data_IF_518592700131
#
_entry.id   IF_518592700131
#
_cell.length_a   1.000
_cell.length_b   1.000
_cell.length_c   1.000
_cell.angle_alpha   90.00
_cell.angle_beta   90.00
_cell.angle_gamma   90.00
#
_symmetry.space_group_name_H-M   'P 1'
#
loop_
_entity.id
_entity.type
_entity.pdbx_description
1 polymer ?
#
# COMPACT_ATOMS: atom_id res chain seq x y z
N UNK A 1 15.66 -3.34 8.05
CA UNK A 1 14.87 -3.18 9.49
C UNK A 1 14.17 -4.52 9.16
N UNK A 2 14.09 -5.03 10.57
CA UNK A 2 13.28 -6.56 10.80
C UNK A 2 11.90 -6.12 10.40
N UNK A 3 11.11 -7.05 9.82
CA UNK A 3 10.24 -7.37 9.69
C UNK A 3 9.04 -7.27 11.65
N UNK A 4 8.08 -6.59 11.71
CA UNK A 4 7.24 -6.86 12.62
C UNK A 4 6.14 -7.65 12.23
N UNK A 5 5.54 -8.32 12.63
CA UNK A 5 4.48 -8.94 12.29
C UNK A 5 3.19 -8.44 12.33
N UNK A 6 3.89 -7.83 14.31
CA UNK A 6 2.34 -7.68 14.80
C UNK A 6 1.74 -5.47 14.59
N UNK A 7 3.60 -4.94 14.05
CA UNK A 7 2.73 -4.04 13.30
C UNK A 7 2.12 -3.87 11.87
N UNK A 8 2.23 -4.97 11.39
CA UNK A 8 1.62 -5.56 9.68
C UNK A 8 0.52 -5.72 10.37
N UNK A 9 0.00 -6.47 11.15
CA UNK A 9 -1.24 -7.00 11.68
C UNK A 9 -2.53 -5.46 12.06
N UNK A 10 -1.33 -4.80 12.94
CA UNK A 10 -2.10 -3.15 12.99
C UNK A 10 -2.35 -2.28 11.88
N UNK A 11 -1.40 -2.24 11.06
CA UNK A 11 -1.41 -1.66 9.92
C UNK A 11 -2.67 -2.23 9.01
N UNK A 12 -3.15 -3.43 8.87
CA UNK A 12 -4.06 -4.03 8.26
C UNK A 12 -5.20 -3.74 8.24
N UNK A 13 -5.42 -3.91 9.74
CA UNK A 13 -6.78 -3.44 10.46
C UNK A 13 -6.88 -1.46 10.41
N UNK A 14 -6.24 -1.12 9.86
CA UNK A 14 -6.38 0.48 9.58
C UNK A 14 -7.57 0.65 8.76
N UNK A 15 -6.73 -0.56 7.36
CA UNK A 15 -7.76 0.01 6.00
C UNK A 15 -9.09 -1.28 6.08
N UNK A 16 -10.11 -0.71 5.66
CA UNK A 16 -10.92 -1.81 5.21
C UNK A 16 -10.67 -1.94 3.81
N UNK A 17 -11.07 -3.56 3.54
CA UNK A 17 -11.07 -3.93 2.61
C UNK A 17 -11.72 -3.75 1.51
N UNK A 18 -12.68 -2.90 1.76
CA UNK A 18 -13.63 -2.26 0.75
C UNK A 18 -13.11 -1.28 -0.22
N UNK A 19 -11.88 -0.61 0.94
CA UNK A 19 -11.52 0.76 0.40
C UNK A 19 -12.04 1.43 0.70
N UNK A 20 -13.52 1.98 0.47
CA UNK A 20 -14.26 3.55 0.81
C UNK A 20 -13.71 4.37 2.41
N UNK A 21 -13.71 3.33 3.86
CA UNK A 21 -13.75 3.81 4.69
C UNK A 21 -12.87 3.42 5.55
N UNK A 22 -11.20 3.21 4.93
CA UNK A 22 -10.02 2.77 5.79
C UNK A 22 -9.00 4.04 6.17
N UNK A 23 -8.41 3.90 6.92
CA UNK A 23 -7.53 4.90 7.89
C UNK A 23 -8.36 4.98 9.43
N UNK A 24 -9.11 4.14 10.14
CA UNK A 24 -9.64 4.76 11.45
C UNK A 24 -8.79 3.96 12.40
N UNK A 25 -8.49 5.01 13.53
CA UNK A 25 -7.63 4.79 14.42
C UNK A 25 -7.71 3.31 15.45
N UNK A 26 -7.73 2.17 15.80
CA UNK A 26 -7.53 1.13 16.21
C UNK A 26 -7.80 1.65 18.08
N UNK A 27 -7.39 2.69 18.50
CA UNK A 27 -7.47 3.02 19.72
C UNK A 27 -8.68 4.25 20.02
N UNK A 28 -9.06 4.70 19.20
CA UNK A 28 -9.91 5.90 19.64
C UNK A 28 -10.99 5.59 18.50
N UNK A 29 -11.36 5.03 17.28
CA UNK A 29 -11.96 4.96 15.98
C UNK A 29 -11.94 6.71 15.13
N UNK A 30 -11.50 7.09 15.50
CA UNK A 30 -11.14 8.64 14.85
C UNK A 30 -10.08 8.67 13.62
N UNK A 31 -10.04 9.39 12.78
CA UNK A 31 -9.60 9.17 11.51
C UNK A 31 -8.06 9.32 11.64
N UNK A 32 -7.71 8.49 10.67
CA UNK A 32 -5.64 8.53 10.90
C UNK A 32 -5.48 9.05 9.47
N UNK A 33 -4.21 9.42 8.82
CA UNK A 33 -3.42 10.33 8.16
C UNK A 33 -2.17 9.83 7.80
N UNK A 34 -1.49 9.34 6.85
CA UNK A 34 -0.68 9.28 6.16
C UNK A 34 0.05 10.35 6.13
N UNK A 35 1.63 10.80 6.78
CA UNK A 35 2.24 11.84 6.54
C UNK A 35 3.72 11.41 6.39
N UNK A 36 4.18 11.37 4.68
CA UNK A 36 5.11 11.36 3.59
C UNK A 36 6.28 12.45 4.95
N UNK A 37 7.70 11.61 4.99
CA UNK A 37 8.71 12.44 5.30
C UNK A 37 9.54 12.56 4.57
N UNK A 38 10.72 12.18 4.65
CA UNK A 38 12.01 12.49 4.42
C UNK A 38 12.20 10.92 2.48
N UNK A 39 12.39 11.10 1.72
CA UNK A 39 12.51 9.81 1.00
C UNK A 39 13.47 8.61 1.08
N UNK A 40 13.43 7.82 1.08
CA UNK A 40 14.36 7.02 1.42
C UNK A 40 15.36 6.71 -0.49
N UNK A 41 16.52 7.03 -0.11
CA UNK A 41 17.09 6.48 -1.50
C UNK A 41 17.14 5.07 -1.68
N UNK A 42 16.64 5.07 -2.55
CA UNK A 42 16.62 3.43 -3.68
C UNK A 42 16.96 3.36 -5.23
N UNK A 43 17.98 3.37 -5.51
CA UNK A 43 18.23 3.41 -6.77
C UNK A 43 17.23 2.29 -7.69
N UNK A 44 17.28 1.09 -6.71
CA UNK A 44 16.53 -0.11 -7.22
C UNK A 44 15.04 -0.18 -8.05
N UNK A 45 14.79 0.53 -7.27
CA UNK A 45 13.47 0.86 -7.64
C UNK A 45 13.06 1.90 -8.21
N UNK A 46 12.13 2.00 -9.14
CA UNK A 46 11.49 2.72 -9.79
C UNK A 46 10.49 3.65 -9.34
N UNK A 47 10.08 3.55 -8.33
CA UNK A 47 9.64 4.11 -7.17
C UNK A 47 9.79 4.78 -5.96
N UNK A 48 9.69 6.18 -5.50
CA UNK A 48 10.38 6.91 -4.55
C UNK A 48 9.90 6.58 -3.33
N UNK A 49 10.41 5.70 -1.92
CA UNK A 49 10.18 5.38 -0.93
C UNK A 49 10.33 6.86 0.19
N UNK A 50 9.33 6.75 1.13
CA UNK A 50 9.18 7.29 1.86
C UNK A 50 9.41 6.91 3.14
N UNK A 51 10.10 7.36 4.08
CA UNK A 51 9.79 7.65 5.50
C UNK A 51 8.51 7.82 6.18
N UNK A 52 7.64 7.40 6.93
CA UNK A 52 6.17 8.02 6.77
C UNK A 52 5.90 7.48 8.27
N UNK A 53 4.45 8.55 8.79
CA UNK A 53 4.23 8.36 9.90
C UNK A 53 2.81 8.42 9.31
N UNK A 54 2.03 7.12 10.61
CA UNK A 54 0.63 7.37 9.91
C UNK A 54 0.06 7.48 11.80
N UNK A 55 -0.62 8.67 11.53
CA UNK A 55 -0.87 9.40 13.28
C UNK A 55 -2.40 9.48 13.11
N UNK A 56 -3.10 8.63 13.91
CA UNK A 56 -4.72 9.65 14.71
C UNK A 56 -4.44 11.15 14.98
N UNK A 57 -5.47 11.82 14.23
CA UNK A 57 -6.35 12.90 14.18
C UNK A 57 -6.60 13.36 15.42
N UNK A 58 -6.98 12.41 16.96
CA UNK A 58 -7.60 12.58 17.63
C UNK A 58 -6.82 12.25 19.04
N UNK A 59 -6.04 11.17 19.02
CA UNK A 59 -5.35 10.75 20.12
C UNK A 59 -3.30 10.33 19.76
N UNK A 60 -2.93 10.21 20.58
CA UNK A 60 -1.35 9.79 20.27
C UNK A 60 -0.76 8.69 19.83
N UNK A 61 -1.80 8.09 19.19
CA UNK A 61 -1.57 6.77 18.35
C UNK A 61 -0.71 6.95 16.82
N UNK A 62 0.69 7.08 17.07
CA UNK A 62 1.24 6.67 16.03
C UNK A 62 1.79 5.54 15.08
N UNK A 63 1.89 5.49 14.15
CA UNK A 63 2.68 3.82 13.64
C UNK A 63 3.87 4.34 12.52
N UNK A 64 5.07 4.16 13.21
CA UNK A 64 5.77 4.31 11.75
C UNK A 64 6.18 3.13 10.83
N UNK A 65 6.04 3.80 9.29
CA UNK A 65 6.03 2.92 8.17
C UNK A 65 6.72 2.98 6.79
N UNK A 66 7.27 2.48 6.23
CA UNK A 66 7.57 2.82 4.93
C UNK A 66 6.32 2.89 3.56
N UNK A 67 5.76 3.99 2.71
CA UNK A 67 5.52 3.79 2.04
C UNK A 67 5.53 4.64 0.72
N UNK A 68 5.06 4.12 -0.44
CA UNK A 68 5.72 4.63 -1.76
C UNK A 68 3.91 4.50 -2.59
N UNK A 69 4.09 4.66 -3.88
CA UNK A 69 3.18 4.76 -4.60
C UNK A 69 3.64 3.44 -5.71
N UNK A 70 2.85 2.90 -6.76
CA UNK A 70 3.42 2.25 -7.66
C UNK A 70 2.10 2.15 -9.16
N UNK A 71 2.99 2.75 -10.39
CA UNK A 71 1.74 3.42 -11.22
C UNK A 71 2.08 1.63 -12.17
N UNK A 72 1.31 0.92 -12.53
CA UNK A 72 1.08 -0.63 -12.53
C UNK A 72 -0.08 -1.06 -13.18
N UNK A 73 -0.57 -2.46 -13.63
CA UNK A 73 -1.33 -2.60 -14.04
C UNK A 73 -1.58 -4.39 -13.52
N UNK A 74 -2.41 -4.76 -12.93
CA UNK A 74 -3.23 -6.05 -12.45
C UNK A 74 -2.91 -7.89 -13.13
N UNK A 75 -1.58 -7.76 -12.91
CA UNK A 75 -2.19 -9.84 -13.71
C UNK A 75 -2.21 -10.20 -13.08
N UNK A 76 -2.09 -10.98 -11.79
CA UNK A 76 -2.70 -11.65 -10.94
C UNK A 76 -3.13 -11.02 -9.63
N UNK A 77 -3.97 -12.12 -9.01
CA UNK A 77 -4.43 -12.49 -7.60
C UNK A 77 -4.84 -13.59 -6.65
N UNK A 78 -4.53 -13.70 -5.78
CA UNK A 78 -4.79 -14.23 -4.84
C UNK A 78 -5.88 -13.89 -3.22
N UNK A 79 -5.98 -14.84 -2.78
CA UNK A 79 -6.37 -13.67 -1.23
C UNK A 79 -5.41 -13.19 -0.45
N UNK A 80 -4.63 -13.49 -0.87
CA UNK A 80 -3.18 -12.76 -0.16
C UNK A 80 -2.47 -11.69 -0.95
N UNK A 81 -2.21 -12.18 -2.04
CA UNK A 81 -0.78 -11.70 -2.90
C UNK A 81 -1.69 -11.22 -4.23
N UNK A 82 -1.02 -9.43 -4.49
CA UNK A 82 -1.05 -9.20 -5.89
C UNK A 82 0.14 -9.36 -6.70
N UNK A 83 0.11 -9.48 -8.25
CA UNK A 83 0.93 -9.50 -9.18
C UNK A 83 0.94 -7.96 -9.76
N UNK A 84 1.54 -6.78 -9.69
CA UNK A 84 1.63 -6.13 -10.46
C UNK A 84 2.73 -5.61 -11.01
N UNK A 85 2.20 -5.31 -12.51
CA UNK A 85 2.89 -5.24 -13.79
C UNK A 85 3.60 -3.80 -13.97
N UNK A 86 4.66 -3.40 -13.57
CA UNK A 86 5.50 -1.72 -13.81
C UNK A 86 6.20 -1.78 -14.59
N UNK A 87 7.46 -0.42 -13.76
CA UNK A 87 8.46 -0.27 -15.12
C UNK A 87 9.64 -0.26 -13.76
N UNK A 88 10.85 -0.56 -14.21
CA UNK A 88 12.13 -0.47 -12.80
C UNK A 88 12.88 0.77 -13.58
N UNK A 89 13.16 1.14 -13.15
CA UNK A 89 14.46 2.28 -12.80
C UNK A 89 15.03 2.57 -14.51
N UNK A 90 15.34 1.45 -15.08
CA UNK A 90 15.49 1.60 -16.49
C UNK A 90 14.86 1.10 -17.55
N UNK A 91 13.36 0.87 -17.14
CA UNK A 91 12.20 1.62 -18.36
C UNK A 91 11.73 0.24 -18.36
N UNK A 92 12.85 -1.13 -18.45
CA UNK A 92 12.33 -2.22 -18.56
C UNK A 92 11.02 -2.79 -17.57
N UNK A 93 10.02 -3.38 -18.48
CA UNK A 93 9.21 -4.01 -17.37
C UNK A 93 9.63 -4.78 -16.27
N UNK A 94 8.43 -4.96 -14.96
CA UNK A 94 9.25 -6.16 -14.14
C UNK A 94 7.79 -6.07 -13.33
N UNK A 95 7.49 -7.62 -12.73
CA UNK A 95 6.03 -7.56 -12.43
C UNK A 95 6.81 -8.18 -10.70
N UNK A 96 6.12 -7.37 -9.93
CA UNK A 96 5.93 -7.09 -8.54
C UNK A 96 4.80 -7.92 -7.74
N UNK A 97 5.78 -8.99 -6.52
CA UNK A 97 4.88 -9.38 -5.68
C UNK A 97 4.63 -8.49 -4.58
N UNK A 98 2.89 -8.42 -4.05
CA UNK A 98 2.97 -7.89 -2.67
C UNK A 98 1.58 -8.45 -1.85
N UNK A 99 1.70 -8.75 -0.84
CA UNK A 99 0.53 -8.47 0.16
C UNK A 99 -0.70 -7.22 -0.14
N UNK A 100 -2.07 -8.04 -0.29
CA UNK A 100 -3.01 -7.13 -0.46
C UNK A 100 -4.08 -7.29 0.56
N UNK A 101 -4.99 -6.29 0.71
CA UNK A 101 -6.17 -6.01 1.87
C UNK A 101 -7.23 -5.46 0.80
N UNK A 102 -6.92 -4.83 -0.42
CA UNK A 102 -7.88 -4.78 -1.59
C UNK A 102 -9.07 -5.79 -1.74
N UNK A 103 -9.86 -5.16 -2.20
CA UNK A 103 -11.82 -6.11 -2.68
C UNK A 103 -11.43 -6.85 -4.30
N UNK A 104 -12.10 -8.08 -3.92
CA UNK A 104 -11.56 -8.98 -4.69
C UNK A 104 -12.29 -8.43 -6.29
N UNK A 105 -13.38 -7.77 -6.17
CA UNK A 105 -14.54 -7.77 -6.97
C UNK A 105 -13.78 -6.26 -8.04
N UNK A 106 -12.66 -5.32 -7.06
CA UNK A 106 -11.98 -4.28 -7.86
C UNK A 106 -10.98 -4.71 -8.37
N UNK A 107 -10.31 -6.16 -7.43
CA UNK A 107 -8.97 -6.31 -8.26
C UNK A 107 -9.37 -6.85 -9.59
N UNK A 108 -10.34 -8.08 -9.35
CA UNK A 108 -10.66 -8.70 -10.43
C UNK A 108 -11.22 -8.05 -11.91
N UNK A 109 -11.74 -6.44 -11.42
CA UNK A 109 -12.08 -5.30 -12.30
C UNK A 109 -10.84 -5.04 -13.44
N UNK A 110 -10.05 -4.56 -12.65
CA UNK A 110 -8.75 -4.04 -12.82
C UNK A 110 -7.90 -5.36 -13.87
N UNK A 111 -7.75 -6.56 -13.15
CA UNK A 111 -6.87 -7.34 -14.26
C UNK A 111 -7.89 -7.72 -15.63
N UNK A 112 -9.11 -7.39 -15.43
CA UNK A 112 -10.00 -7.51 -16.79
C UNK A 112 -9.99 -6.40 -18.23
N UNK A 113 -9.96 -5.71 -17.24
CA UNK A 113 -9.60 -4.19 -18.44
C UNK A 113 -7.98 -3.95 -18.52
N UNK A 114 -7.06 -4.45 -18.10
CA UNK A 114 -6.09 -4.41 -17.89
C UNK A 114 -5.49 -2.99 -18.20
N UNK A 115 -5.93 -1.71 -17.26
CA UNK A 115 -5.80 -0.51 -17.18
C UNK A 115 -4.62 -0.35 -16.01
N UNK A 116 -3.77 1.01 -16.56
CA UNK A 116 -2.91 1.11 -15.26
C UNK A 116 -3.67 1.74 -14.07
N UNK A 117 -3.52 1.76 -12.86
CA UNK A 117 -4.14 2.47 -11.62
C UNK A 117 -2.64 2.49 -10.90
N UNK A 118 -2.98 3.40 -9.94
CA UNK A 118 -1.84 3.83 -8.89
C UNK A 118 -2.08 3.20 -7.69
N UNK A 119 -1.44 2.50 -7.03
CA UNK A 119 -1.74 1.35 -5.87
C UNK A 119 -0.68 2.16 -4.71
N UNK A 120 -1.24 2.44 -3.65
CA UNK A 120 -0.28 2.88 -2.65
C UNK A 120 -0.16 1.44 -1.50
N UNK A 121 0.81 1.72 -1.19
CA UNK A 121 1.71 0.68 -0.66
C UNK A 121 2.53 0.82 1.05
N UNK A 122 2.26 0.27 1.50
CA UNK A 122 2.35 0.79 3.09
C UNK A 122 3.13 -1.03 3.44
N UNK A 123 4.75 -0.73 3.88
CA UNK A 123 5.11 -1.84 4.92
C UNK A 123 5.35 -2.60 3.77
N UNK A 124 5.30 -2.81 2.47
CA UNK A 124 5.10 -4.29 1.44
C UNK A 124 3.97 -4.36 1.20
N UNK A 125 3.17 -3.88 1.50
CA UNK A 125 1.40 -4.19 1.68
C UNK A 125 0.40 -2.80 0.60
N UNK A 126 -0.13 -3.67 -0.44
CA UNK A 126 -1.24 -2.90 -0.90
C UNK A 126 -2.57 -2.58 -0.11
N UNK A 127 -2.29 -1.53 -0.12
CA UNK A 127 -3.76 -0.83 1.27
C UNK A 127 -4.08 -0.63 0.13
N UNK A 128 -4.18 0.04 -1.05
CA UNK A 128 -5.48 1.32 -1.96
C UNK A 128 -5.00 1.06 -3.23
N UNK A 129 -6.01 1.73 -3.64
CA UNK A 129 -5.87 2.22 -5.39
C UNK A 129 -6.46 3.32 -5.35
N UNK A 130 -5.34 4.42 -5.89
CA UNK A 130 -5.56 5.83 -5.88
C UNK A 130 -6.36 5.98 -7.30
N UNK A 131 -7.32 6.43 -7.70
CA UNK A 131 -7.95 6.51 -8.49
C UNK A 131 -9.47 7.51 -8.59
#
# INVERSE_FOLDING_TARGET
MGYNKKNMEIISGLWDRSGKDSMNCPKCGAKMILIQLEPLQDAENAYVAYDSIIECTKCENKIRAVSFTILGSVKNFDVKNIEIASWSPSGSRVISIYEHILDYDLLKKLKETGELAEFLIVNKQVVQVIG
#
